data_IF_879553540582
#
_entry.id   IF_879553540582
#
_cell.length_a   1.000
_cell.length_b   1.000
_cell.length_c   1.000
_cell.angle_alpha   90.00
_cell.angle_beta   90.00
_cell.angle_gamma   90.00
#
_symmetry.space_group_name_H-M   'P 1'
#
loop_
_entity.id
_entity.type
_entity.pdbx_description
1 polymer ?
#
# COMPACT_ATOMS: atom_id res chain seq x y z
N UNK A 1 -32.15 27.63 -8.57
CA UNK A 1 -31.61 27.02 -7.12
C UNK A 1 -30.95 28.19 -6.29
N UNK A 2 -31.99 28.32 -4.83
CA UNK A 2 -31.27 28.97 -4.20
C UNK A 2 -30.37 29.02 -3.34
N UNK A 3 -29.81 30.02 -3.12
CA UNK A 3 -28.01 30.71 -2.54
C UNK A 3 -27.66 29.52 -1.62
N UNK A 4 -28.96 29.57 -0.47
CA UNK A 4 -29.27 28.72 0.61
C UNK A 4 -28.96 26.80 0.66
N UNK A 5 -29.40 26.78 -0.75
CA UNK A 5 -29.14 25.48 -1.15
C UNK A 5 -27.62 24.98 -1.51
N UNK A 6 -27.09 25.86 -2.72
CA UNK A 6 -25.72 25.82 -3.02
C UNK A 6 -24.32 25.65 -1.95
N UNK A 7 -24.85 26.56 -1.23
CA UNK A 7 -23.96 26.71 0.38
C UNK A 7 -23.84 25.02 0.98
N UNK A 8 -25.63 24.47 1.35
CA UNK A 8 -25.74 23.54 1.75
C UNK A 8 -25.35 22.13 1.01
N UNK A 9 -25.23 22.29 -0.43
CA UNK A 9 -24.57 21.22 -0.99
C UNK A 9 -22.93 21.64 -0.97
N UNK A 10 -22.50 22.44 -0.72
CA UNK A 10 -20.96 22.59 -0.69
C UNK A 10 -20.44 22.30 0.77
N UNK A 11 -21.37 22.51 1.80
CA UNK A 11 -20.72 21.73 2.97
C UNK A 11 -20.73 20.51 2.87
N UNK A 12 -21.86 19.95 2.28
CA UNK A 12 -22.18 18.21 2.27
C UNK A 12 -21.16 18.18 1.56
N UNK A 13 -20.16 18.47 0.50
CA UNK A 13 -19.15 17.63 -0.10
C UNK A 13 -17.91 18.12 0.39
N UNK A 14 -18.22 19.11 1.44
CA UNK A 14 -16.80 19.25 2.39
C UNK A 14 -16.38 18.12 3.40
N UNK A 15 -18.43 17.96 3.64
CA UNK A 15 -18.32 17.06 4.85
C UNK A 15 -17.82 15.61 4.71
N UNK A 16 -18.53 15.12 3.34
CA UNK A 16 -17.62 13.88 2.74
C UNK A 16 -16.48 13.53 2.55
N UNK A 17 -16.16 15.08 2.21
CA UNK A 17 -14.36 14.93 1.88
C UNK A 17 -13.41 14.83 2.68
N UNK A 18 -13.86 15.48 4.12
CA UNK A 18 -13.36 15.46 5.71
C UNK A 18 -13.71 14.03 6.25
N UNK A 19 -14.32 13.55 5.80
CA UNK A 19 -15.00 11.79 6.48
C UNK A 19 -13.96 10.82 6.09
N UNK A 20 -13.51 11.39 4.44
CA UNK A 20 -12.48 9.98 3.65
C UNK A 20 -11.31 10.31 4.04
N UNK A 21 -11.20 11.52 4.20
CA UNK A 21 -9.96 12.07 5.33
C UNK A 21 -9.21 11.30 6.22
N UNK A 22 -10.52 11.01 7.05
CA UNK A 22 -10.26 10.27 8.42
C UNK A 22 -10.35 8.96 7.80
N UNK A 23 -10.90 8.40 7.13
CA UNK A 23 -11.63 7.02 6.75
C UNK A 23 -10.14 5.93 6.60
N UNK A 24 -9.59 6.69 5.57
CA UNK A 24 -8.40 5.98 5.57
C UNK A 24 -6.79 6.01 6.44
N UNK A 25 -7.07 6.91 7.55
CA UNK A 25 -6.62 6.30 8.43
C UNK A 25 -6.87 4.72 9.27
N UNK A 26 -7.57 4.57 8.71
CA UNK A 26 -7.96 3.16 8.70
C UNK A 26 -7.70 1.97 8.12
N UNK A 27 -7.21 2.29 6.95
CA UNK A 27 -6.35 1.47 5.84
C UNK A 27 -5.15 1.04 5.96
N UNK A 28 -4.87 0.27 6.93
CA UNK A 28 -3.29 -0.05 7.80
C UNK A 28 -2.57 -1.52 7.08
N UNK A 29 -3.69 -2.35 6.52
CA UNK A 29 -2.97 -3.41 5.69
C UNK A 29 -3.71 -3.40 4.39
N UNK A 30 -3.25 -3.98 3.25
CA UNK A 30 -3.60 -5.06 2.42
C UNK A 30 -2.65 -5.77 1.38
N UNK A 31 -3.26 -6.23 0.61
CA UNK A 31 -2.15 -7.22 -0.13
C UNK A 31 -2.28 -6.47 -1.27
N UNK A 32 -0.96 -6.43 -1.72
CA UNK A 32 -0.35 -5.48 -2.92
C UNK A 32 0.70 -6.68 -3.60
N UNK A 33 1.68 -6.43 -5.09
CA UNK A 33 1.90 -7.29 -5.42
C UNK A 33 1.99 -8.97 -4.93
N UNK A 34 0.93 -9.38 -4.63
CA UNK A 34 0.76 -10.62 -4.02
C UNK A 34 1.57 -11.02 -2.80
N UNK A 35 1.99 -9.82 -1.96
CA UNK A 35 2.75 -9.72 -0.49
C UNK A 35 1.70 -8.96 0.19
N UNK A 36 1.39 -9.28 1.69
CA UNK A 36 0.48 -8.40 2.53
C UNK A 36 1.28 -7.18 3.06
N UNK A 37 0.63 -6.84 3.10
CA UNK A 37 1.80 -5.38 3.79
C UNK A 37 0.95 -4.10 4.81
N UNK A 38 1.56 -4.02 5.73
CA UNK A 38 1.38 -3.31 7.02
C UNK A 38 2.07 -2.40 7.19
N UNK A 39 1.07 -1.12 7.42
CA UNK A 39 1.76 0.34 7.98
C UNK A 39 1.10 1.04 9.02
N UNK A 40 1.56 2.49 8.94
CA UNK A 40 0.83 3.22 9.76
C UNK A 40 0.83 4.60 9.17
N UNK A 41 -0.27 5.19 9.31
CA UNK A 41 -0.85 6.58 8.76
C UNK A 41 0.35 8.02 9.87
N UNK A 42 0.95 8.37 9.80
CA UNK A 42 1.61 9.81 10.41
C UNK A 42 1.48 10.96 9.98
N UNK A 43 0.78 11.97 10.22
CA UNK A 43 0.34 13.18 9.34
C UNK A 43 0.15 13.05 7.89
N UNK A 44 -0.57 12.46 7.63
CA UNK A 44 -0.97 11.58 6.60
C UNK A 44 0.08 11.25 5.35
N UNK A 45 1.07 10.81 6.17
CA UNK A 45 2.43 10.25 5.14
C UNK A 45 2.25 8.47 5.81
N UNK A 46 2.26 7.67 5.00
CA UNK A 46 3.02 6.35 5.24
C UNK A 46 4.39 6.30 5.90
N UNK A 47 4.47 5.75 7.05
CA UNK A 47 5.61 5.18 7.81
C UNK A 47 5.38 3.37 8.65
N UNK A 48 6.45 3.57 8.78
CA UNK A 48 6.38 1.74 9.57
C UNK A 48 5.63 0.63 7.92
N UNK A 49 5.95 0.74 7.13
CA UNK A 49 5.70 0.13 5.84
C UNK A 49 6.50 -1.12 5.81
N UNK A 50 5.97 -2.07 6.09
CA UNK A 50 7.02 -3.52 6.02
C UNK A 50 5.66 -4.85 5.51
N UNK A 51 6.62 -5.37 5.15
CA UNK A 51 6.24 -6.71 3.83
C UNK A 51 6.01 -7.87 4.84
N UNK A 52 4.97 -8.98 5.06
CA UNK A 52 4.59 -9.59 5.41
C UNK A 52 4.33 -11.11 4.43
N UNK A 53 4.55 -12.34 4.62
CA UNK A 53 4.48 -13.49 4.47
C UNK A 53 2.62 -13.73 4.46
N UNK A 54 2.04 -13.70 3.36
CA UNK A 54 0.59 -13.80 3.45
C UNK A 54 0.03 -15.24 4.26
N UNK A 55 1.06 -16.29 4.46
CA UNK A 55 0.68 -17.76 5.03
C UNK A 55 0.87 -17.77 6.01
N UNK A 56 1.92 -17.29 6.55
CA UNK A 56 2.62 -17.76 8.07
C UNK A 56 2.42 -16.18 9.29
N UNK A 57 2.46 -14.92 8.10
CA UNK A 57 2.48 -13.76 8.79
C UNK A 57 4.38 -13.31 9.23
N UNK A 58 4.97 -14.10 9.03
CA UNK A 58 6.45 -13.73 8.99
C UNK A 58 6.63 -12.29 8.71
N UNK A 59 7.51 -11.80 9.16
CA UNK A 59 8.05 -10.55 7.93
C UNK A 59 9.11 -10.84 6.86
N UNK A 60 8.88 -10.55 5.57
CA UNK A 60 9.77 -11.36 4.42
C UNK A 60 11.35 -10.65 4.59
N UNK A 61 12.10 -11.17 4.72
CA UNK A 61 13.48 -10.33 4.02
C UNK A 61 13.46 -10.62 2.58
N UNK A 62 14.24 -9.82 1.82
CA UNK A 62 14.91 -9.03 0.27
C UNK A 62 15.85 -9.29 0.27
N UNK A 63 15.53 -9.53 -0.74
CA UNK A 63 17.27 -9.53 -2.24
C UNK A 63 16.90 -8.53 -3.32
N UNK A 64 17.65 -7.37 -3.21
CA UNK A 64 17.53 -6.85 -4.72
C UNK A 64 19.30 -6.83 -5.40
N UNK A 65 20.17 -8.15 -5.17
CA UNK A 65 21.18 -8.04 -5.49
C UNK A 65 21.36 -9.04 -6.76
N UNK A 66 20.37 -9.86 -6.51
CA UNK A 66 20.33 -11.40 -7.75
C UNK A 66 19.99 -10.55 -9.06
N UNK A 67 21.37 -9.98 -9.43
CA UNK A 67 20.99 -9.46 -11.15
C UNK A 67 22.08 -10.23 -11.47
N UNK A 68 22.25 -11.51 -11.96
CA UNK A 68 23.15 -12.81 -12.89
C UNK A 68 23.73 -12.11 -13.94
N UNK A 69 22.97 -10.99 -14.79
CA UNK A 69 23.25 -10.86 -16.40
C UNK A 69 22.85 -9.47 -16.43
N UNK A 70 23.76 -8.87 -17.14
CA UNK A 70 23.46 -7.34 -17.54
C UNK A 70 22.42 -6.98 -18.44
N UNK A 71 21.43 -7.96 -18.73
CA UNK A 71 20.27 -7.69 -19.36
C UNK A 71 18.83 -8.20 -18.50
N UNK A 72 19.10 -8.31 -17.22
CA UNK A 72 18.33 -8.96 -15.98
C UNK A 72 17.41 -7.41 -15.53
N UNK A 73 16.19 -7.28 -16.21
CA UNK A 73 15.70 -6.28 -15.72
C UNK A 73 15.92 -5.95 -13.66
N UNK A 74 16.58 -5.22 -13.44
CA UNK A 74 16.42 -4.75 -11.78
C UNK A 74 15.45 -5.01 -11.56
N UNK A 75 15.27 -5.73 -10.44
CA UNK A 75 14.41 -6.26 -9.55
C UNK A 75 14.51 -6.04 -7.97
N UNK A 76 13.33 -6.54 -6.54
CA UNK A 76 13.25 -6.75 -5.72
C UNK A 76 12.76 -7.90 -5.46
N UNK A 77 12.86 -8.89 -4.83
CA UNK A 77 12.37 -10.31 -4.14
C UNK A 77 11.85 -10.24 -3.14
N UNK A 78 10.73 -10.71 -2.24
CA UNK A 78 10.30 -10.16 -0.87
C UNK A 78 10.73 -12.46 -0.71
N UNK A 79 11.25 -12.57 0.41
CA UNK A 79 11.24 -14.16 0.91
C UNK A 79 10.55 -14.41 2.10
N UNK A 80 9.91 -15.30 2.20
CA UNK A 80 10.12 -16.12 3.11
C UNK A 80 10.97 -16.97 4.05
N UNK A 81 11.79 -16.71 4.97
CA UNK A 81 12.15 -17.66 5.11
C UNK A 81 11.42 -19.31 6.11
N UNK A 82 10.25 -18.61 6.83
CA UNK A 82 9.67 -20.31 7.43
C UNK A 82 8.77 -20.33 6.91
N UNK A 83 8.62 -19.98 5.01
CA UNK A 83 7.98 -20.74 4.13
C UNK A 83 8.71 -21.53 3.31
N UNK A 84 10.09 -22.40 3.52
CA UNK A 84 11.17 -22.96 2.90
C UNK A 84 11.73 -22.10 1.69
N UNK A 85 12.07 -20.64 2.49
CA UNK A 85 12.59 -19.62 1.69
C UNK A 85 11.99 -19.14 0.63
N UNK A 86 10.41 -19.56 0.51
CA UNK A 86 10.07 -18.87 -0.82
C UNK A 86 9.52 -17.77 -1.27
N UNK A 87 10.08 -17.60 -2.43
CA UNK A 87 9.90 -16.07 -3.01
C UNK A 87 8.05 -16.02 -3.27
N UNK A 88 7.85 -14.99 -2.16
CA UNK A 88 6.47 -14.38 -1.97
C UNK A 88 6.29 -13.17 -3.02
N UNK A 89 7.15 -12.50 -3.54
CA UNK A 89 7.04 -11.24 -4.49
C UNK A 89 8.04 -10.60 -5.15
N UNK A 90 7.99 -10.62 -5.87
CA UNK A 90 8.45 -9.93 -7.05
C UNK A 90 8.66 -8.73 -7.45
N UNK A 91 9.42 -7.49 -7.01
CA UNK A 91 8.64 -5.66 -8.06
C UNK A 91 10.24 -5.52 -9.08
N UNK A 92 9.86 -5.56 -10.05
CA UNK A 92 10.53 -4.93 -10.86
C UNK A 92 10.68 -3.72 -11.05
N UNK A 93 12.25 -3.03 -11.56
CA UNK A 93 12.21 -1.64 -11.65
C UNK A 93 13.37 -0.95 -10.72
N UNK A 94 14.09 -1.57 -9.88
CA UNK A 94 15.00 -1.35 -8.67
C UNK A 94 15.28 -2.30 -7.90
N UNK A 95 16.17 -1.07 -6.86
CA UNK A 95 16.29 -1.99 -5.09
C UNK A 95 14.78 -2.00 -4.08
N UNK A 96 15.12 -2.14 -3.23
CA UNK A 96 14.31 -1.88 -2.09
C UNK A 96 13.76 -0.71 -1.95
N UNK A 97 14.82 0.06 -1.81
CA UNK A 97 13.53 1.53 -1.76
C UNK A 97 12.95 1.80 -2.89
N UNK A 98 13.24 1.27 -3.92
CA UNK A 98 12.31 1.42 -5.35
C UNK A 98 10.98 0.77 -4.95
N UNK A 99 11.24 -0.72 -4.42
CA UNK A 99 10.17 -1.23 -4.40
C UNK A 99 9.22 -0.98 -2.86
N UNK A 100 9.71 -0.15 -2.25
CA UNK A 100 8.97 0.27 -0.92
C UNK A 100 8.18 1.64 -0.88
N UNK A 101 8.61 2.34 -2.14
CA UNK A 101 8.04 3.59 -3.03
C UNK A 101 7.32 3.18 -3.74
N UNK A 102 7.30 2.23 -4.95
CA UNK A 102 6.30 1.21 -5.59
C UNK A 102 5.05 1.44 -4.69
N UNK A 103 4.87 0.45 -3.54
CA UNK A 103 3.98 0.43 -2.69
C UNK A 103 3.51 1.07 -1.76
N UNK A 104 4.17 1.92 -1.80
CA UNK A 104 3.41 3.36 -0.76
C UNK A 104 2.41 4.28 -1.85
N UNK A 105 2.89 5.03 -3.37
CA UNK A 105 2.86 4.84 -4.57
C UNK A 105 0.87 4.23 -4.95
N UNK A 106 1.18 2.67 -4.51
CA UNK A 106 0.35 2.12 -5.12
C UNK A 106 -1.09 2.30 -3.78
N UNK A 107 -0.62 2.27 -2.35
CA UNK A 107 -1.44 2.81 -1.28
C UNK A 107 -1.73 4.59 -1.62
N UNK A 108 -1.49 4.97 -1.99
CA UNK A 108 -1.54 6.55 -1.96
C UNK A 108 -2.86 6.50 -3.02
N UNK A 109 -2.32 5.80 -4.49
CA UNK A 109 -3.71 5.39 -5.62
C UNK A 109 -4.74 4.99 -5.04
N UNK A 110 -4.83 3.95 -4.49
CA UNK A 110 -5.91 2.97 -3.76
C UNK A 110 -7.13 4.73 -2.62
N UNK A 111 -6.16 5.00 -2.30
CA UNK A 111 -6.45 6.10 -1.31
C UNK A 111 -7.48 7.66 -2.16
N UNK A 112 -6.62 7.86 -2.88
CA UNK A 112 -7.09 8.74 -4.33
C UNK A 112 -8.80 8.26 -4.80
N UNK A 113 -8.23 6.90 -5.07
CA UNK A 113 -9.63 6.30 -6.01
C UNK A 113 -10.08 5.87 -5.12
N UNK A 114 -10.35 5.47 -3.99
CA UNK A 114 -10.95 5.18 -2.50
C UNK A 114 -11.76 3.31 -2.69
N UNK A 115 -10.70 3.17 -3.96
CA UNK A 115 -10.27 1.68 -3.96
C UNK A 115 -10.31 0.70 -2.45
N UNK A 116 -9.21 1.76 -1.95
CA UNK A 116 -8.97 1.01 -0.18
C UNK A 116 -10.60 0.63 0.68
N UNK A 117 -11.60 1.21 0.22
CA UNK A 117 -12.91 0.86 1.22
C UNK A 117 -13.12 -0.75 1.16
N UNK A 118 -12.65 -1.26 -0.15
CA UNK A 118 -13.31 -2.96 -0.26
C UNK A 118 -11.87 -3.17 0.41
N UNK A 119 -10.81 -2.88 0.78
CA UNK A 119 -10.05 -3.94 1.56
C UNK A 119 -10.41 -3.61 3.09
N UNK A 120 -11.25 -2.73 3.29
CA UNK A 120 -11.48 -2.29 5.15
C UNK A 120 -12.70 -3.08 5.08
N UNK A 121 -13.37 -3.20 4.41
CA UNK A 121 -14.69 -4.01 4.77
C UNK A 121 -14.60 -5.34 4.76
N UNK A 122 -13.41 -6.30 4.80
CA UNK A 122 -12.77 -7.68 4.59
C UNK A 122 -12.30 -7.86 5.83
N UNK A 123 -12.09 -6.84 6.47
CA UNK A 123 -11.24 -7.11 7.78
C UNK A 123 -11.90 -6.36 9.60
#
# INVERSE_FOLDING_TARGET
MSILALISIFKFFIYLQNRSKIEYLKYIEDNIYNAKWKWKWSKGKIVDLQCYCPTCDAVLVYDDTSHTKPTELLKTEFICENCNSQIVSTIHGGNKNYAINAVKREIERRVRTQEYKTSIKDN
#
